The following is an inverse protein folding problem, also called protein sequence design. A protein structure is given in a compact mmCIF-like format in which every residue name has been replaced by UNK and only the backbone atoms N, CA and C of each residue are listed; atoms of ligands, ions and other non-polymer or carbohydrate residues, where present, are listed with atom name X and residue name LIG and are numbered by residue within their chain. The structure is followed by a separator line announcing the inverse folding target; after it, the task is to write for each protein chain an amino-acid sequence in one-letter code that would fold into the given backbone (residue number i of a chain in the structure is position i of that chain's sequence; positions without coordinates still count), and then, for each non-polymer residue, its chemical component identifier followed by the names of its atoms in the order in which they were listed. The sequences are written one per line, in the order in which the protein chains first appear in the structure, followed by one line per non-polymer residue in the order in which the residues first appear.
data_IF_737372362050
#
_entry.id   IF_737372362050
#
_cell.length_a   1.000
_cell.length_b   1.000
_cell.length_c   1.000
_cell.angle_alpha   90.00
_cell.angle_beta   90.00
_cell.angle_gamma   90.00
#
_symmetry.space_group_name_H-M   'P 1'
#
loop_
_entity.id
_entity.type
_entity.pdbx_description
1 polymer ?
#
# COMPACT_ATOMS: atom_id res chain seq x y z
N UNK A 1 -11.65 31.15 -58.72
CA UNK A 1 -10.65 30.67 -58.08
C UNK A 1 -10.59 30.99 -56.40
N UNK A 2 -10.64 32.50 -56.03
CA UNK A 2 -10.56 33.13 -55.39
C UNK A 2 -11.65 31.77 -53.82
N UNK A 3 -12.61 31.60 -54.07
CA UNK A 3 -13.53 30.88 -53.45
C UNK A 3 -12.96 29.58 -52.71
N UNK A 4 -12.13 28.88 -53.88
CA UNK A 4 -11.50 27.41 -53.77
C UNK A 4 -10.09 27.74 -52.58
N UNK A 5 -9.49 28.91 -52.71
CA UNK A 5 -8.47 29.09 -52.03
C UNK A 5 -8.89 29.69 -50.48
N UNK A 6 -10.10 30.56 -50.15
CA UNK A 6 -10.66 30.98 -48.91
C UNK A 6 -11.02 29.38 -48.41
N UNK A 7 -11.47 28.40 -49.00
CA UNK A 7 -12.13 27.26 -48.79
C UNK A 7 -10.75 26.40 -48.07
N UNK A 8 -9.89 26.30 -48.77
CA UNK A 8 -8.55 25.36 -48.36
C UNK A 8 -7.80 26.05 -47.39
N UNK A 9 -8.06 27.74 -47.29
CA UNK A 9 -7.53 28.21 -45.85
C UNK A 9 -8.43 27.64 -44.30
N UNK A 10 -9.63 28.00 -44.60
CA UNK A 10 -10.53 27.39 -43.66
C UNK A 10 -10.59 26.15 -43.13
N UNK A 11 -9.85 25.09 -44.07
CA UNK A 11 -9.79 23.42 -43.81
C UNK A 11 -8.41 23.49 -42.60
N UNK A 12 -7.35 24.20 -43.65
CA UNK A 12 -6.11 24.43 -42.66
C UNK A 12 -6.29 24.80 -41.13
N UNK A 13 -6.64 26.10 -41.32
CA UNK A 13 -6.97 26.06 -39.89
C UNK A 13 -7.98 25.42 -38.74
N UNK A 14 -9.11 24.82 -39.31
CA UNK A 14 -9.88 24.21 -38.87
C UNK A 14 -8.89 23.08 -38.42
N UNK A 15 -8.14 22.09 -39.23
CA UNK A 15 -7.03 20.84 -39.26
C UNK A 15 -6.43 21.32 -38.12
N UNK A 16 -5.32 22.48 -37.87
CA UNK A 16 -4.56 23.39 -36.88
C UNK A 16 -5.67 23.67 -35.49
N UNK A 17 -6.66 24.20 -34.85
CA UNK A 17 -7.63 24.29 -34.43
C UNK A 17 -7.59 22.51 -33.58
N UNK A 18 -8.31 21.43 -34.47
CA UNK A 18 -8.28 20.22 -34.09
C UNK A 18 -7.13 20.06 -33.72
N UNK A 19 -5.80 20.16 -33.99
CA UNK A 19 -4.55 19.60 -33.62
C UNK A 19 -4.06 20.18 -32.04
N UNK A 20 -4.30 21.38 -32.09
CA UNK A 20 -4.49 22.42 -30.63
C UNK A 20 -5.48 21.50 -29.99
N UNK A 21 -6.68 21.40 -29.92
CA UNK A 21 -7.17 20.79 -29.03
C UNK A 21 -7.23 19.50 -28.67
N UNK A 22 -6.61 18.52 -29.32
CA UNK A 22 -6.16 17.36 -29.33
C UNK A 22 -4.73 17.43 -28.03
N UNK A 23 -3.70 18.33 -28.47
CA UNK A 23 -2.54 18.69 -27.62
C UNK A 23 -3.17 19.05 -26.42
N UNK A 24 -4.47 19.66 -26.22
CA UNK A 24 -4.57 20.44 -24.84
C UNK A 24 -5.25 19.24 -24.28
N UNK A 25 -6.35 17.87 -24.60
CA UNK A 25 -6.95 16.94 -24.06
C UNK A 25 -5.57 16.16 -23.34
N UNK A 26 -4.36 15.78 -24.46
CA UNK A 26 -3.46 15.05 -23.92
C UNK A 26 -2.86 15.76 -22.71
N UNK A 27 -2.57 17.12 -22.65
CA UNK A 27 -2.00 17.93 -21.30
C UNK A 27 -3.20 17.72 -19.99
N UNK A 28 -4.16 17.50 -20.32
CA UNK A 28 -5.00 17.18 -18.90
C UNK A 28 -5.30 15.33 -19.15
N UNK A 29 -5.51 14.26 -19.57
CA UNK A 29 -5.18 13.42 -19.74
C UNK A 29 -4.22 12.46 -18.90
N UNK A 30 -2.85 12.89 -19.58
CA UNK A 30 -1.86 12.31 -18.97
C UNK A 30 -1.78 12.28 -17.42
N UNK A 31 -1.77 13.62 -16.78
CA UNK A 31 -1.86 14.13 -15.25
C UNK A 31 -2.97 13.22 -14.69
N UNK A 32 -3.99 13.05 -14.97
CA UNK A 32 -4.98 12.57 -14.65
C UNK A 32 -5.15 10.72 -13.93
N UNK A 33 -4.40 10.48 -15.05
CA UNK A 33 -3.92 9.11 -15.26
C UNK A 33 -2.42 8.99 -13.94
N UNK A 34 -2.10 9.70 -14.32
CA UNK A 34 -0.74 9.56 -13.34
C UNK A 34 -1.19 9.61 -11.72
N UNK A 35 -2.03 10.69 -11.31
CA UNK A 35 -2.75 11.23 -10.01
C UNK A 35 -3.44 9.82 -9.74
N UNK A 36 -4.58 9.23 -10.70
CA UNK A 36 -5.57 8.00 -10.23
C UNK A 36 -4.01 6.91 -9.63
N UNK A 37 -2.80 6.96 -10.24
CA UNK A 37 -1.80 5.52 -10.01
C UNK A 37 -1.47 5.95 -8.70
N UNK A 38 -0.89 7.51 -8.76
CA UNK A 38 -0.07 7.90 -6.99
C UNK A 38 -1.70 7.43 -6.04
N UNK A 39 -2.53 8.01 -6.25
CA UNK A 39 -3.96 8.05 -5.38
C UNK A 39 -3.89 6.10 -4.57
N UNK A 40 -4.13 5.14 -5.98
CA UNK A 40 -4.15 4.18 -5.74
C UNK A 40 -2.74 3.23 -5.08
N UNK A 41 -1.25 3.65 -5.43
CA UNK A 41 -0.23 3.54 -4.55
C UNK A 41 -0.58 3.81 -3.06
N UNK A 42 -0.89 5.44 -2.98
CA UNK A 42 -0.90 5.51 -1.73
C UNK A 42 -1.90 4.89 -0.39
N UNK A 43 -3.41 4.45 -0.91
CA UNK A 43 -4.32 3.69 -0.59
C UNK A 43 -3.91 2.44 0.01
N UNK A 44 -3.31 1.88 -1.24
CA UNK A 44 -2.28 0.24 -0.91
C UNK A 44 -1.38 0.48 0.84
N UNK A 45 -0.44 1.59 0.31
CA UNK A 45 0.81 1.47 1.63
C UNK A 45 -0.09 2.12 2.55
N UNK A 46 -1.05 2.73 2.26
CA UNK A 46 -1.79 3.50 3.94
C UNK A 46 -2.21 1.74 4.35
N UNK A 47 -3.13 1.04 3.64
CA UNK A 47 -3.63 -0.28 4.43
C UNK A 47 -2.32 -1.00 4.74
N UNK A 48 -1.24 -1.26 4.08
CA UNK A 48 0.17 -2.25 4.37
C UNK A 48 0.88 -1.62 5.81
N UNK A 49 0.50 0.01 6.17
CA UNK A 49 0.92 0.33 7.71
C UNK A 49 0.08 -0.08 8.22
N UNK A 50 -1.76 -0.14 8.24
CA UNK A 50 -2.91 -0.43 8.98
C UNK A 50 -2.74 -1.92 9.38
N UNK A 51 -2.24 -2.68 8.28
CA UNK A 51 -2.12 -4.21 8.68
C UNK A 51 -0.78 -4.37 9.51
N UNK A 52 0.19 -3.66 9.18
CA UNK A 52 1.49 -3.74 10.16
C UNK A 52 1.05 -3.03 11.23
N UNK A 53 0.64 -2.09 12.18
CA UNK A 53 0.23 -1.60 13.01
C UNK A 53 -0.44 -3.00 13.67
N UNK A 54 -1.45 -3.25 13.07
CA UNK A 54 -2.14 -4.29 13.50
C UNK A 54 -1.46 -5.66 14.20
N UNK A 55 -0.29 -6.01 13.35
CA UNK A 55 0.71 -6.77 13.97
C UNK A 55 1.34 -6.79 14.86
N UNK A 56 1.89 -5.52 15.05
CA UNK A 56 3.03 -4.94 15.97
C UNK A 56 2.08 -4.82 17.62
N UNK A 57 0.91 -4.56 17.65
CA UNK A 57 -0.43 -4.36 18.66
C UNK A 57 -0.32 -6.13 18.82
N UNK A 58 -0.41 -6.94 18.22
CA UNK A 58 -0.50 -8.32 18.39
C UNK A 58 0.65 -8.51 19.06
N UNK A 59 1.85 -8.58 18.43
CA UNK A 59 3.34 -9.24 19.00
C UNK A 59 3.49 -8.11 20.24
N UNK A 60 3.48 -7.04 20.30
CA UNK A 60 3.47 -6.63 21.85
C UNK A 60 2.80 -7.24 22.51
N UNK A 61 1.13 -7.21 22.83
CA UNK A 61 0.29 -8.32 23.47
C UNK A 61 1.05 -9.42 24.03
N UNK A 62 1.53 -9.97 22.95
CA UNK A 62 1.71 -11.66 23.00
C UNK A 62 3.54 -11.04 23.56
N UNK A 63 4.14 -10.76 23.44
CA UNK A 63 6.06 -10.09 24.21
C UNK A 63 5.40 -10.14 26.02
N UNK A 64 4.16 -9.11 26.13
CA UNK A 64 3.97 -8.29 27.35
C UNK A 64 2.97 -9.57 27.77
N UNK A 65 2.46 -10.97 27.16
CA UNK A 65 2.03 -12.05 28.22
C UNK A 65 3.25 -12.88 28.50
N UNK A 66 3.80 -13.34 27.44
CA UNK A 66 5.05 -13.96 27.20
C UNK A 66 6.19 -13.71 28.74
N UNK A 67 6.16 -12.45 29.15
CA UNK A 67 6.99 -11.38 30.05
C UNK A 67 6.27 -11.28 31.56
N UNK A 68 5.17 -12.33 31.43
CA UNK A 68 4.54 -12.66 33.25
C UNK A 68 4.99 -14.17 33.18
N UNK A 69 5.45 -14.64 34.08
CA UNK A 69 5.51 -16.02 34.57
C UNK A 69 4.62 -16.78 34.59
N UNK A 70 2.65 -16.95 34.52
CA UNK A 70 2.16 -17.41 33.97
C UNK A 70 1.75 -17.55 32.34
N UNK A 71 1.99 -17.05 31.95
CA UNK A 71 2.28 -16.76 30.27
C UNK A 71 3.75 -17.60 29.90
N UNK A 72 4.92 -17.19 30.41
CA UNK A 72 5.63 -18.02 30.03
C UNK A 72 5.65 -19.72 30.24
N UNK A 73 5.37 -19.62 31.39
CA UNK A 73 4.65 -21.27 31.80
C UNK A 73 4.19 -22.21 30.87
N UNK A 74 2.81 -21.30 30.51
CA UNK A 74 1.73 -21.78 29.60
C UNK A 74 2.35 -22.16 28.06
N UNK A 75 3.07 -20.87 27.72
CA UNK A 75 3.99 -20.83 26.12
C UNK A 75 4.51 -22.33 26.57
N UNK A 76 5.76 -22.55 27.32
CA UNK A 76 6.62 -23.66 27.67
C UNK A 76 5.50 -25.24 27.60
N UNK A 77 4.62 -25.36 28.56
CA UNK A 77 4.01 -26.15 28.41
C UNK A 77 3.08 -26.95 26.98
N UNK A 78 2.33 -25.49 26.08
CA UNK A 78 2.02 -25.53 25.21
C UNK A 78 3.02 -26.24 24.22
N UNK A 79 4.30 -25.64 23.72
CA UNK A 79 5.24 -25.72 22.52
C UNK A 79 6.17 -26.88 22.86
N UNK A 80 6.68 -26.94 24.01
CA UNK A 80 7.47 -28.01 24.42
C UNK A 80 7.10 -29.48 24.66
N UNK A 81 5.36 -29.37 24.23
CA UNK A 81 4.91 -30.74 25.26
C UNK A 81 5.29 -31.27 26.12
N UNK A 82 5.53 -30.84 27.17
CA UNK A 82 5.79 -31.09 28.64
C UNK A 82 4.75 -32.09 29.60
N UNK A 83 4.57 -33.76 28.74
CA UNK A 83 4.17 -35.08 29.10
C UNK A 83 5.01 -35.29 29.75
N UNK A 84 5.75 -35.29 30.53
CA UNK A 84 6.27 -36.24 31.47
C UNK A 84 6.68 -35.93 32.65
N UNK A 85 5.73 -36.36 34.01
CA UNK A 85 5.82 -36.04 35.58
C UNK A 85 7.66 -35.85 35.51
N UNK A 86 7.91 -34.67 36.53
CA UNK A 86 9.15 -35.08 36.60
C UNK A 86 10.41 -34.15 35.71
N UNK A 87 9.92 -33.43 35.18
CA UNK A 87 11.08 -32.62 34.28
C UNK A 87 10.54 -31.19 34.72
N UNK A 88 11.84 -30.26 35.70
CA UNK A 88 11.79 -29.16 35.58
C UNK A 88 12.50 -28.35 34.70
N UNK A 89 11.65 -27.14 33.58
CA UNK A 89 12.40 -26.44 32.80
C UNK A 89 12.66 -25.57 33.57
N UNK A 90 13.90 -24.80 33.58
CA UNK A 90 14.43 -23.75 34.34
C UNK A 90 14.59 -22.47 33.18
N UNK A 91 13.97 -21.49 33.19
CA UNK A 91 14.13 -20.29 32.54
C UNK A 91 15.03 -19.43 33.18
N UNK A 92 16.43 -19.46 32.81
CA UNK A 92 17.05 -17.54 32.99
C UNK A 92 16.80 -16.84 32.27
N UNK A 93 16.17 -15.46 32.61
CA UNK A 93 16.88 -14.24 32.28
C UNK A 93 17.68 -13.49 33.48
N UNK A 94 18.68 -13.58 31.86
CA UNK A 94 19.60 -12.53 32.43
C UNK A 94 19.36 -11.06 32.74
N UNK A 95 19.86 -10.42 33.80
CA UNK A 95 19.92 -9.01 34.62
C UNK A 95 20.59 -8.16 33.59
#
# INVERSE_FOLDING_TARGET
MENKIIRKRKDIESFILILLFLLFLYTLIVPSIKLIKVYTDLNKIKNDIEITKSKIDKLEKNIEFYSTDEGLERWIKENFKLTKENERIYVFTEE
#
